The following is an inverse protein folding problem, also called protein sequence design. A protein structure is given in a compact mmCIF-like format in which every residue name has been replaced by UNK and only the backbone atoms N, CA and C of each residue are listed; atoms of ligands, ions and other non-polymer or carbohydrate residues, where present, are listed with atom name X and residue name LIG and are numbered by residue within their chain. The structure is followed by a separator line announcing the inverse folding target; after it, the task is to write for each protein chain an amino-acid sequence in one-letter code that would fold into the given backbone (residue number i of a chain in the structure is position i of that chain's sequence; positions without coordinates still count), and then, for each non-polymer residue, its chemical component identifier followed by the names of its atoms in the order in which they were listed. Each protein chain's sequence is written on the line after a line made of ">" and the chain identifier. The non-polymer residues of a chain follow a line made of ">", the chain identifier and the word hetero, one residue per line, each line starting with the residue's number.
data_IF_758167492724
#
_entry.id   IF_758167492724
#
_cell.length_a   1.000
_cell.length_b   1.000
_cell.length_c   1.000
_cell.angle_alpha   90.00
_cell.angle_beta   90.00
_cell.angle_gamma   90.00
#
_symmetry.space_group_name_H-M   'P 1'
#
loop_
_entity.id
_entity.type
_entity.pdbx_description
1 polymer ?
#
# COMPACT_ATOMS: atom_id res chain seq x y z
N UNK A 1 17.37 -11.80 17.98
CA UNK A 1 17.52 -11.99 16.32
C UNK A 1 17.27 -12.64 15.29
N UNK A 2 16.73 -13.44 15.22
CA UNK A 2 16.10 -14.07 14.37
C UNK A 2 14.43 -13.37 14.69
N UNK A 3 13.98 -13.27 15.01
CA UNK A 3 12.52 -12.89 14.90
C UNK A 3 12.75 -11.17 14.22
N UNK A 4 13.56 -10.76 14.45
CA UNK A 4 13.97 -9.07 14.45
C UNK A 4 14.71 -9.30 12.62
N UNK A 5 15.27 -10.13 12.09
CA UNK A 5 15.43 -9.93 11.11
C UNK A 5 14.13 -11.00 10.00
N UNK A 6 13.15 -11.77 10.49
CA UNK A 6 11.79 -12.22 10.18
C UNK A 6 10.64 -11.04 9.78
N UNK A 7 11.38 -10.51 10.68
CA UNK A 7 10.24 -9.39 11.04
C UNK A 7 10.48 -8.30 9.72
N UNK A 8 11.99 -8.03 9.98
CA UNK A 8 12.31 -6.48 8.36
C UNK A 8 11.94 -7.58 7.13
N UNK A 9 12.40 -8.98 7.16
CA UNK A 9 12.14 -9.65 6.06
C UNK A 9 10.47 -9.73 5.32
N UNK A 10 9.94 -10.18 6.40
CA UNK A 10 8.18 -9.82 6.29
C UNK A 10 7.72 -8.59 5.88
N UNK A 11 8.14 -7.85 6.51
CA UNK A 11 7.58 -6.15 5.89
C UNK A 11 8.22 -6.17 4.68
N UNK A 12 9.80 -6.31 4.33
CA UNK A 12 10.32 -6.03 2.60
C UNK A 12 9.17 -6.85 1.47
N UNK A 13 9.07 -8.24 1.91
CA UNK A 13 8.19 -9.08 1.40
C UNK A 13 6.65 -9.02 1.04
N UNK A 14 6.00 -8.48 2.42
CA UNK A 14 4.45 -7.75 2.15
C UNK A 14 4.28 -6.67 1.15
N UNK A 15 5.64 -5.73 1.07
CA UNK A 15 5.51 -4.65 0.33
C UNK A 15 5.65 -5.30 -1.27
N UNK A 16 6.81 -6.10 -1.62
CA UNK A 16 6.85 -6.90 -3.08
C UNK A 16 5.29 -7.24 -3.42
N UNK A 17 5.06 -8.33 -2.22
CA UNK A 17 3.48 -9.10 -2.90
C UNK A 17 2.62 -8.13 -3.04
N UNK A 18 1.86 -6.95 -2.25
CA UNK A 18 1.35 -5.82 -2.34
C UNK A 18 1.59 -4.99 -4.22
N UNK A 19 2.92 -4.99 -3.99
CA UNK A 19 3.22 -4.17 -5.56
C UNK A 19 2.90 -5.31 -6.73
N UNK A 20 2.78 -6.81 -6.64
CA UNK A 20 2.36 -7.49 -7.51
C UNK A 20 0.95 -7.99 -7.92
N UNK A 21 -0.04 -7.79 -6.42
CA UNK A 21 -0.87 -7.92 -6.50
C UNK A 21 -1.64 -6.77 -7.00
N UNK A 22 -1.24 -5.70 -6.99
CA UNK A 22 -2.07 -4.41 -7.87
C UNK A 22 -1.41 -4.37 -8.64
N UNK A 23 -0.36 -4.86 -9.55
CA UNK A 23 -0.02 -5.21 -11.01
C UNK A 23 -0.93 -5.95 -11.30
N UNK A 24 -1.23 -7.52 -10.36
CA UNK A 24 -2.27 -8.42 -11.12
C UNK A 24 -3.62 -7.92 -11.44
N UNK A 25 -4.18 -6.89 -10.39
CA UNK A 25 -5.65 -6.02 -10.34
C UNK A 25 -5.53 -5.34 -11.49
N UNK A 26 -4.25 -4.70 -12.31
CA UNK A 26 -4.92 -3.87 -13.60
C UNK A 26 -4.36 -5.03 -14.09
N UNK A 27 -4.00 -6.19 -14.45
CA UNK A 27 -3.89 -6.65 -15.76
C UNK A 27 -5.19 -8.03 -15.55
N UNK A 28 -5.82 -8.34 -14.65
CA UNK A 28 -6.81 -9.26 -14.89
C UNK A 28 -7.92 -8.62 -14.32
N UNK A 29 -8.98 -9.01 -14.85
CA UNK A 29 -10.41 -7.98 -14.88
C UNK A 29 -11.10 -8.35 -13.86
N UNK A 30 -10.86 -9.97 -13.94
CA UNK A 30 -11.90 -10.85 -12.56
C UNK A 30 -11.26 -10.51 -11.04
N UNK A 31 -9.53 -10.24 -11.01
CA UNK A 31 -9.13 -10.01 -9.93
C UNK A 31 -8.91 -8.61 -9.63
N UNK A 32 -8.91 -7.54 -10.48
CA UNK A 32 -9.00 -6.18 -10.55
C UNK A 32 -10.56 -5.71 -10.38
N UNK A 33 -11.28 -6.08 -10.18
CA UNK A 33 -12.97 -5.92 -10.40
C UNK A 33 -13.27 -4.69 -9.11
N UNK A 34 -12.90 -5.18 -8.27
CA UNK A 34 -12.92 -4.10 -7.39
C UNK A 34 -12.09 -2.60 -7.44
N UNK A 35 -10.97 -3.29 -7.82
CA UNK A 35 -9.67 -2.30 -8.08
C UNK A 35 -10.46 -1.12 -9.12
N UNK A 36 -10.90 -1.37 -10.20
CA UNK A 36 -11.76 -1.01 -11.19
C UNK A 36 -12.65 0.33 -10.53
N UNK A 37 -13.32 -0.18 -10.03
CA UNK A 37 -14.48 0.35 -9.43
C UNK A 37 -14.09 1.15 -8.43
N UNK A 38 -12.99 0.54 -7.57
CA UNK A 38 -11.73 2.12 -6.88
C UNK A 38 -11.34 3.12 -8.01
N UNK A 39 -10.61 2.79 -9.05
CA UNK A 39 -10.29 4.00 -9.70
C UNK A 39 -11.13 4.82 -10.45
N UNK A 40 -12.34 4.17 -10.45
CA UNK A 40 -13.73 5.08 -11.37
C UNK A 40 -14.45 5.98 -10.22
N UNK A 41 -14.25 5.56 -8.72
CA UNK A 41 -14.85 6.50 -7.61
C UNK A 41 -13.44 7.21 -7.62
N UNK A 42 -12.81 7.29 -7.73
CA UNK A 42 -10.74 7.59 -7.14
C UNK A 42 -11.15 7.53 -5.69
N UNK A 43 -11.36 7.08 -4.54
CA UNK A 43 -12.09 6.73 -3.16
C UNK A 43 -11.39 5.35 -2.43
N UNK A 44 -10.62 5.67 -1.67
CA UNK A 44 -10.50 4.86 -0.72
C UNK A 44 -11.46 4.00 0.29
N UNK A 45 -11.57 2.84 0.50
CA UNK A 45 -12.61 1.97 1.39
C UNK A 45 -12.88 2.89 3.35
N UNK A 46 -11.48 3.34 3.58
CA UNK A 46 -10.92 3.52 4.73
C UNK A 46 -9.91 3.00 5.39
N UNK A 47 -9.29 3.20 6.13
CA UNK A 47 -8.02 2.79 6.71
C UNK A 47 -8.39 1.06 7.23
N UNK A 48 -9.31 0.83 8.70
CA UNK A 48 -9.81 -0.38 9.01
C UNK A 48 -10.65 -1.11 8.06
N UNK A 49 -10.87 -0.88 6.99
CA UNK A 49 -11.82 -1.47 5.60
C UNK A 49 -10.68 -2.39 5.48
N UNK A 50 -9.46 -1.62 4.20
CA UNK A 50 -8.38 -2.34 3.50
C UNK A 50 -7.37 -3.28 4.86
N UNK A 51 -7.18 -2.50 6.13
CA UNK A 51 -6.40 -2.90 6.41
C UNK A 51 -6.99 -4.61 6.79
N UNK A 52 -8.14 -4.82 7.11
CA UNK A 52 -8.92 -5.94 7.32
C UNK A 52 -8.84 -7.11 6.38
N UNK A 53 -9.07 -6.12 4.93
CA UNK A 53 -9.35 -6.91 3.87
C UNK A 53 -7.86 -7.57 2.77
N UNK A 54 -6.82 -6.63 3.65
CA UNK A 54 -5.47 -7.44 3.67
C UNK A 54 -4.89 -8.50 4.26
N UNK A 55 -5.82 -8.30 5.79
CA UNK A 55 -4.50 -9.14 6.84
C UNK A 55 -5.96 -10.86 6.30
N UNK A 56 -7.44 -10.34 5.88
CA UNK A 56 -8.37 -11.37 5.43
C UNK A 56 -7.17 -12.25 4.43
N UNK A 57 -6.85 -11.54 3.57
CA UNK A 57 -6.06 -11.81 2.17
C UNK A 57 -4.62 -12.86 2.45
N UNK A 58 -4.25 -12.31 3.64
CA UNK A 58 -2.81 -12.70 3.92
C UNK A 58 -2.33 -13.64 5.07
N UNK A 59 -3.74 -14.23 5.70
CA UNK A 59 -3.80 -14.32 6.84
C UNK A 59 -3.04 -15.92 7.14
N UNK A 60 -3.30 -16.78 6.06
CA UNK A 60 -2.62 -17.96 6.43
C UNK A 60 -1.33 -18.21 5.72
N UNK A 61 -0.81 -17.25 5.13
CA UNK A 61 0.41 -17.15 4.71
C UNK A 61 1.33 -15.98 5.96
N UNK A 62 0.65 -15.31 6.26
CA UNK A 62 1.21 -14.90 7.75
C UNK A 62 1.33 -15.71 8.85
N UNK A 63 0.38 -16.84 9.09
CA UNK A 63 0.57 -17.64 10.23
C UNK A 63 1.70 -18.78 9.44
N UNK A 64 1.99 -18.99 8.73
CA UNK A 64 2.78 -20.42 8.32
C UNK A 64 4.32 -20.76 8.73
N UNK A 65 4.89 -19.44 9.29
CA UNK A 65 6.25 -20.10 9.39
C UNK A 65 6.34 -20.10 11.35
N UNK A 66 5.07 -19.86 12.26
CA UNK A 66 4.57 -21.10 13.01
C UNK A 66 5.04 -22.27 13.00
N UNK A 67 4.90 -22.81 12.17
CA UNK A 67 4.94 -24.04 11.69
C UNK A 67 6.83 -24.47 11.66
N UNK A 68 7.28 -23.73 11.71
CA UNK A 68 8.95 -24.00 11.68
C UNK A 68 9.21 -23.59 13.44
N UNK A 69 9.21 -22.23 13.65
CA UNK A 69 9.33 -22.08 15.29
C UNK A 69 8.80 -20.85 15.79
N UNK A 70 8.77 -20.84 17.05
CA UNK A 70 8.00 -19.69 17.69
C UNK A 70 8.14 -18.63 17.37
N UNK A 71 9.62 -17.98 17.79
CA UNK A 71 10.46 -16.78 17.57
C UNK A 71 10.19 -16.16 15.80
N UNK A 72 10.39 -17.42 14.75
CA UNK A 72 10.30 -16.96 13.35
C UNK A 72 9.39 -16.77 13.12
N UNK A 73 7.93 -17.61 13.66
CA UNK A 73 6.49 -16.94 13.24
C UNK A 73 6.23 -15.71 13.92
N UNK A 74 6.21 -15.31 15.20
CA UNK A 74 6.26 -14.18 15.24
C UNK A 74 6.82 -12.92 15.29
N UNK A 75 8.41 -13.10 14.65
CA UNK A 75 8.47 -12.05 13.65
C UNK A 75 8.13 -11.49 12.68
N UNK A 76 7.88 -13.07 11.98
CA UNK A 76 6.88 -12.87 10.47
C UNK A 76 5.80 -12.24 10.63
N UNK A 77 5.01 -12.76 11.00
CA UNK A 77 3.65 -12.51 11.56
C UNK A 77 3.20 -10.38 11.85
N UNK A 78 4.52 -10.45 12.78
CA UNK A 78 4.10 -8.82 13.02
C UNK A 78 4.74 -8.31 12.27
N UNK A 79 5.94 -8.30 11.53
CA UNK A 79 6.45 -7.75 10.21
C UNK A 79 5.43 -7.49 8.73
N UNK A 80 4.74 -8.57 8.56
CA UNK A 80 3.67 -8.45 7.84
C UNK A 80 2.56 -7.86 8.35
N UNK A 81 1.90 -8.06 9.71
CA UNK A 81 0.88 -6.69 10.30
C UNK A 81 0.90 -5.35 10.19
N UNK A 82 2.33 -5.32 10.65
CA UNK A 82 2.72 -3.75 10.21
C UNK A 82 2.58 -3.07 9.21
N UNK A 83 3.22 -4.18 7.85
CA UNK A 83 3.22 -3.78 6.41
C UNK A 83 1.43 -3.39 6.27
N UNK A 84 0.59 -4.24 6.50
CA UNK A 84 -0.53 -4.50 6.15
C UNK A 84 -1.21 -3.17 6.97
N UNK A 85 -0.85 -2.41 8.28
CA UNK A 85 -1.68 -1.61 8.54
C UNK A 85 -0.84 -0.23 8.09
N UNK A 86 0.06 0.02 7.79
CA UNK A 86 0.94 0.74 7.35
C UNK A 86 0.63 0.88 5.76
N UNK A 87 0.29 -0.15 4.74
CA UNK A 87 0.06 -0.17 3.52
C UNK A 87 -1.56 0.61 3.78
N UNK A 88 -2.15 0.52 4.36
CA UNK A 88 -3.58 0.47 4.58
C UNK A 88 -4.16 2.25 4.87
N UNK A 89 -3.03 2.56 5.90
CA UNK A 89 -3.20 3.94 5.85
C UNK A 89 -2.47 4.83 5.31
N UNK A 90 -0.95 4.37 4.43
CA UNK A 90 -0.65 4.60 2.97
C UNK A 90 -1.26 5.25 1.70
N UNK A 91 -1.86 3.95 2.07
CA UNK A 91 -2.95 3.96 0.41
C UNK A 91 -4.55 5.43 0.99
N UNK A 92 -4.85 5.35 1.74
CA UNK A 92 -5.71 5.93 2.33
C UNK A 92 -5.40 7.51 2.21
N UNK A 93 -4.26 7.68 2.83
CA UNK A 93 -3.79 8.98 3.00
C UNK A 93 -3.57 9.75 2.03
N UNK A 94 -2.47 8.61 0.56
CA UNK A 94 -3.08 9.27 -0.71
C UNK A 94 -4.08 10.01 -1.22
N UNK A 95 -5.16 9.00 -0.93
CA UNK A 95 -6.24 9.72 -1.16
C UNK A 95 -6.81 11.39 -0.74
N UNK A 96 -6.80 11.10 0.50
CA UNK A 96 -7.04 12.29 0.93
C UNK A 96 -6.18 13.06 1.08
N UNK A 97 -5.06 12.90 1.08
CA UNK A 97 -3.74 14.44 1.89
C UNK A 97 -2.19 13.80 1.42
N UNK A 98 -2.48 13.50 0.25
CA UNK A 98 -0.98 13.03 -0.61
C UNK A 98 -0.12 14.34 -0.41
N UNK A 99 -0.08 14.93 0.18
CA UNK A 99 1.27 16.00 0.33
C UNK A 99 1.83 15.84 2.15
N UNK A 100 1.24 14.73 2.75
CA UNK A 100 1.22 13.83 4.31
C UNK A 100 2.39 13.05 3.78
N UNK A 101 2.57 12.13 2.64
CA UNK A 101 3.42 11.35 2.04
C UNK A 101 4.48 11.74 2.31
N UNK A 102 5.40 12.25 3.28
CA UNK A 102 6.86 12.39 3.54
C UNK A 102 7.44 11.93 3.12
N UNK A 103 7.24 10.63 3.48
CA UNK A 103 8.42 9.16 3.10
C UNK A 103 8.63 8.75 1.70
N UNK A 104 7.80 9.42 0.60
CA UNK A 104 8.50 8.91 -0.58
C UNK A 104 8.42 10.53 -1.06
N UNK A 105 9.20 10.93 -2.15
CA UNK A 105 9.49 11.89 -2.48
C UNK A 105 8.31 12.20 -3.74
N UNK A 106 7.35 10.99 -4.05
CA UNK A 106 5.84 11.72 -5.12
C UNK A 106 4.48 10.54 -3.87
N UNK A 107 3.62 11.08 -4.27
CA UNK A 107 2.45 9.69 -3.61
C UNK A 107 2.52 8.95 -5.09
N UNK A 108 2.80 7.84 -5.12
CA UNK A 108 3.35 7.26 -6.33
C UNK A 108 1.18 6.98 -6.41
N UNK A 109 0.84 6.51 -5.91
CA UNK A 109 -0.88 5.89 -5.38
C UNK A 109 -1.61 6.93 -6.00
N UNK A 110 -1.15 8.61 -5.10
CA UNK A 110 -2.08 9.35 -5.74
C UNK A 110 -1.83 9.67 -6.76
N UNK A 111 -0.46 10.17 -7.53
CA UNK A 111 -0.85 10.05 -9.30
C UNK A 111 -0.75 9.08 -9.91
N UNK A 112 -1.02 8.09 -9.81
CA UNK A 112 -1.35 6.83 -10.24
C UNK A 112 -2.69 6.78 -10.55
N UNK A 113 -3.50 7.54 -9.62
CA UNK A 113 -4.82 7.35 -9.78
C UNK A 113 -5.30 9.10 -10.90
N UNK A 114 -4.77 10.08 -10.02
CA UNK A 114 -4.91 11.46 -10.50
C UNK A 114 -4.55 11.50 -12.36
N UNK A 115 -3.31 11.05 -13.07
CA UNK A 115 -3.23 10.93 -14.07
C UNK A 115 -3.38 9.46 -14.75
N UNK A 116 -4.56 8.70 -14.57
CA UNK A 116 -4.56 7.63 -14.60
C UNK A 116 -3.85 6.27 -14.91
N UNK A 117 -2.48 6.25 -14.72
CA UNK A 117 -1.46 5.27 -14.62
C UNK A 117 -1.37 3.90 -14.78
N UNK A 118 -2.18 3.38 -15.85
CA UNK A 118 -2.63 1.72 -15.82
C UNK A 118 -1.16 0.83 -15.65
N UNK A 119 0.16 1.17 -16.03
CA UNK A 119 0.73 0.93 -16.27
C UNK A 119 1.88 1.24 -15.47
N UNK A 120 2.01 2.07 -14.76
CA UNK A 120 2.88 2.98 -13.87
C UNK A 120 2.67 2.72 -12.33
N UNK A 121 3.46 3.09 -11.65
CA UNK A 121 3.08 3.63 -9.93
C UNK A 121 2.32 2.83 -9.10
N UNK A 122 2.69 1.49 -9.07
CA UNK A 122 1.92 0.80 -8.43
C UNK A 122 2.31 0.63 -7.11
N UNK A 123 2.78 0.82 -6.36
CA UNK A 123 3.33 1.28 -4.95
C UNK A 123 2.39 1.86 -4.15
N UNK A 124 1.81 1.21 -2.90
CA UNK A 124 0.67 2.01 -2.41
C UNK A 124 1.59 2.49 -1.10
N UNK A 125 2.48 1.35 -0.34
CA UNK A 125 3.07 2.05 0.98
C UNK A 125 4.75 2.96 0.60
N UNK A 126 5.19 2.07 -0.68
CA UNK A 126 6.66 2.35 -0.98
C UNK A 126 6.77 2.46 -2.21
N UNK A 127 7.61 3.23 -2.96
CA UNK A 127 7.82 2.94 -4.20
C UNK A 127 8.82 2.52 -4.87
N UNK A 128 9.41 1.65 -4.03
CA UNK A 128 10.89 0.81 -3.79
C UNK A 128 10.81 -0.28 -5.55
N UNK A 129 9.10 -0.80 -5.30
CA UNK A 129 9.12 -2.08 -6.30
C UNK A 129 9.13 -1.02 -7.68
N UNK A 130 8.63 0.13 -8.33
CA UNK A 130 8.71 0.69 -9.06
C UNK A 130 9.38 1.00 -9.69
N UNK A 131 10.90 1.23 -8.86
CA UNK A 131 11.88 2.12 -9.33
C UNK A 131 12.43 0.63 -10.03
N UNK A 132 12.90 -0.49 -8.71
CA UNK A 132 13.24 -1.63 -9.18
C UNK A 132 12.90 -2.70 -10.85
N UNK A 133 11.54 -2.84 -11.04
CA UNK A 133 10.71 -2.85 -12.04
C UNK A 133 10.20 -1.99 -13.10
N UNK A 134 10.98 -1.15 -13.07
CA UNK A 134 11.15 -0.03 -13.91
C UNK A 134 9.72 0.65 -14.24
N UNK A 135 9.00 0.20 -13.30
CA UNK A 135 7.33 0.93 -13.63
C UNK A 135 7.33 2.51 -12.83
N UNK A 136 8.26 2.80 -12.28
CA UNK A 136 8.15 4.45 -11.91
C UNK A 136 8.08 5.08 -13.21
N UNK A 137 7.04 6.31 -12.74
CA UNK A 137 6.74 7.41 -13.56
C UNK A 137 7.00 8.59 -13.02
N UNK A 138 7.66 9.43 -13.01
CA UNK A 138 7.80 10.71 -12.36
C UNK A 138 7.00 11.76 -13.32
N UNK A 139 6.61 12.71 -12.30
CA UNK A 139 5.66 13.50 -13.06
C UNK A 139 5.67 15.02 -11.94
N UNK A 140 5.48 16.18 -12.22
CA UNK A 140 5.14 16.97 -11.27
C UNK A 140 3.99 16.97 -10.41
N UNK A 141 3.67 16.99 -9.90
CA UNK A 141 2.25 16.29 -9.14
C UNK A 141 1.46 17.74 -8.10
N UNK A 142 3.16 18.26 -7.35
CA UNK A 142 2.36 19.28 -6.31
C UNK A 142 2.42 20.68 -7.12
N UNK A 143 0.98 21.06 -7.14
CA UNK A 143 0.66 22.17 -7.46
C UNK A 143 0.15 23.24 -6.52
N UNK A 144 -0.49 24.31 -6.87
CA UNK A 144 -0.92 25.40 -6.26
C UNK A 144 -2.26 24.83 -5.39
N UNK A 145 -3.30 23.69 -5.78
CA UNK A 145 -4.49 23.35 -5.60
C UNK A 145 -3.99 22.46 -4.59
N UNK A 146 -3.29 21.13 -4.61
CA UNK A 146 -2.59 20.24 -3.24
C UNK A 146 -2.25 21.41 -2.37
N UNK A 147 -1.67 22.14 -2.52
CA UNK A 147 -1.07 23.19 -1.15
C UNK A 147 -2.02 23.71 -0.53
N UNK A 148 -3.59 24.54 -1.57
CA UNK A 148 -4.40 24.78 -0.97
C UNK A 148 -5.54 24.23 -0.37
N UNK A 149 -5.46 23.61 -1.03
CA UNK A 149 -6.52 22.12 -0.02
C UNK A 149 -6.45 22.26 1.17
N UNK A 150 -7.58 21.97 2.34
CA UNK A 150 -8.14 22.03 3.60
C UNK A 150 -7.08 20.51 4.28
N UNK A 151 -5.76 20.57 4.71
CA UNK A 151 -5.03 19.67 4.76
C UNK A 151 -5.27 18.97 6.61
N UNK A 152 -6.42 17.99 6.18
CA UNK A 152 -6.78 17.47 7.22
C UNK A 152 -5.39 16.75 7.88
N UNK A 153 -5.57 16.54 9.09
CA UNK A 153 -4.39 16.08 9.85
C UNK A 153 -3.64 14.40 9.84
N UNK A 154 -2.84 14.06 10.24
CA UNK A 154 -2.37 12.83 9.63
C UNK A 154 -3.17 11.85 10.15
N UNK A 155 -4.51 11.97 11.03
CA UNK A 155 -5.08 11.18 11.75
C UNK A 155 -7.08 11.33 11.43
N UNK A 156 -7.15 13.09 10.80
CA UNK A 156 -8.21 12.93 10.05
C UNK A 156 -8.57 12.14 8.90
N UNK A 157 -8.22 11.29 9.17
CA UNK A 157 -8.82 10.41 7.80
C UNK A 157 -10.24 9.35 8.14
N UNK A 158 -10.71 8.99 6.37
CA UNK A 158 -11.78 8.27 6.32
C UNK A 158 -10.91 6.57 7.09
N UNK A 159 -11.57 6.01 8.43
CA UNK A 159 -10.87 4.96 9.17
C UNK A 159 -12.01 3.93 8.68
N UNK A 160 -13.14 3.88 8.08
CA UNK A 160 -13.97 3.00 7.88
C UNK A 160 -14.93 3.33 6.51
#
# INVERSE_FOLDING_TARGET
>A
MRAIAFFVLAFILASFVEYWIHRLMHFNPRVGERHRDHHRRNEGQGVLWEFRDYVRGSIIVMCLPFLVAWDVGLGWFLGSLVYAAFSAYAHQLQHENPTKCFWMKMPVHYVHHKYNMWHHNFGLGVDWWDRIFGTYKSVEWLTEEELSENQLGYLQLKWW
#
